data_IF_544398450323
#
_entry.id   IF_544398450323
#
_cell.length_a   1.000
_cell.length_b   1.000
_cell.length_c   1.000
_cell.angle_alpha   90.00
_cell.angle_beta   90.00
_cell.angle_gamma   90.00
#
_symmetry.space_group_name_H-M   'P 1'
#
loop_
_entity.id
_entity.type
_entity.pdbx_description
1 polymer ?
#
# COMPACT_ATOMS: atom_id res chain seq x y z
N UNK A 1 -3.46 2.05 10.29
CA UNK A 1 -4.87 2.01 10.10
C UNK A 1 -5.72 1.14 9.48
N UNK A 2 -5.36 -0.26 8.69
CA UNK A 2 -5.67 -0.95 8.48
C UNK A 2 -6.67 -2.22 9.29
N UNK A 3 -5.74 -1.90 10.24
CA UNK A 3 -6.56 -3.09 11.60
C UNK A 3 -7.45 -2.44 12.19
N UNK A 4 -7.24 -0.77 12.00
CA UNK A 4 -8.92 -0.37 12.70
C UNK A 4 -9.77 -0.21 11.60
N UNK A 5 -9.59 -0.54 9.99
CA UNK A 5 -10.53 -0.88 8.92
C UNK A 5 -10.70 -1.81 8.49
N UNK A 6 -10.37 -3.26 8.91
CA UNK A 6 -10.72 -4.61 8.61
C UNK A 6 -11.31 -4.17 6.98
N UNK A 7 -11.97 -3.78 7.37
CA UNK A 7 -13.29 -3.70 5.72
C UNK A 7 -12.96 -2.90 4.57
N UNK A 8 -11.53 -2.52 4.70
CA UNK A 8 -10.57 -2.29 3.85
C UNK A 8 -9.32 -2.53 3.45
N UNK A 9 -9.03 -3.69 4.43
CA UNK A 9 -8.13 -4.62 4.23
C UNK A 9 -8.49 -6.18 3.61
N UNK A 10 -9.54 -6.24 2.47
CA UNK A 10 -9.90 -6.44 1.41
C UNK A 10 -9.42 -7.06 0.08
N UNK A 11 -9.70 -8.48 -0.28
CA UNK A 11 -9.22 -8.88 -1.81
C UNK A 11 -10.96 -9.21 -2.30
N UNK A 12 -11.62 -8.59 -3.60
CA UNK A 12 -12.31 -8.73 -4.16
C UNK A 12 -12.27 -10.50 -5.18
N UNK A 13 -13.70 -11.49 -5.06
CA UNK A 13 -13.49 -12.58 -5.54
C UNK A 13 -15.00 -12.88 -6.15
N UNK A 14 -14.94 -13.54 -7.17
CA UNK A 14 -16.83 -13.89 -7.43
C UNK A 14 -17.14 -14.97 -6.50
N UNK A 15 -16.20 -15.15 -5.57
CA UNK A 15 -16.82 -15.93 -4.23
C UNK A 15 -17.55 -14.94 -3.29
N UNK A 16 -16.75 -14.02 -3.58
CA UNK A 16 -17.17 -13.02 -2.47
C UNK A 16 -15.88 -12.37 -1.82
N UNK A 17 -16.24 -11.28 -0.49
CA UNK A 17 -15.08 -10.90 -0.24
C UNK A 17 -14.09 -11.62 0.69
N UNK A 18 -12.98 -11.46 0.42
CA UNK A 18 -12.10 -12.30 1.67
C UNK A 18 -11.40 -10.69 2.38
N UNK A 19 -11.54 -11.01 4.13
CA UNK A 19 -11.21 -9.65 4.90
C UNK A 19 -9.87 -10.66 5.54
N UNK A 20 -8.79 -9.59 5.56
CA UNK A 20 -7.55 -10.31 5.69
C UNK A 20 -7.50 -9.75 7.34
N UNK A 21 -6.87 -10.36 8.23
CA UNK A 21 -6.36 -9.91 9.81
C UNK A 21 -5.07 -8.96 9.78
N UNK A 22 -3.91 -9.57 8.76
CA UNK A 22 -2.73 -8.70 8.79
C UNK A 22 -2.68 -7.77 7.54
N UNK A 23 -2.24 -7.06 7.48
CA UNK A 23 -1.76 -5.85 6.47
C UNK A 23 0.05 -6.93 5.62
N UNK A 24 -0.28 -7.38 4.61
CA UNK A 24 0.11 -7.52 3.64
C UNK A 24 0.63 -6.47 2.77
N UNK A 25 1.88 -5.66 2.90
CA UNK A 25 1.43 -4.43 1.80
C UNK A 25 2.07 -4.42 0.61
N UNK A 26 1.75 -4.58 -0.40
CA UNK A 26 2.40 -4.35 -2.11
C UNK A 26 2.70 -3.19 -2.21
N UNK A 27 4.10 -3.16 -2.22
CA UNK A 27 4.74 -1.93 -2.87
C UNK A 27 5.45 -1.46 -4.50
N UNK A 28 4.42 -0.77 -4.85
CA UNK A 28 4.93 -0.67 -6.21
C UNK A 28 6.45 -0.16 -6.51
N UNK A 29 7.38 -1.21 -7.38
CA UNK A 29 8.49 -0.87 -8.02
C UNK A 29 8.57 -0.80 -9.33
N UNK A 30 8.95 0.63 -9.73
CA UNK A 30 9.29 0.32 -10.96
C UNK A 30 10.82 -0.28 -11.28
N UNK A 31 11.45 -1.17 -12.71
CA UNK A 31 12.42 -2.05 -12.62
C UNK A 31 12.52 -1.93 -14.51
N UNK A 32 13.83 -2.32 -15.16
CA UNK A 32 13.56 -2.29 -16.09
C UNK A 32 12.65 -3.15 -16.80
N UNK A 33 12.33 -4.00 -16.16
CA UNK A 33 11.79 -5.55 -16.93
C UNK A 33 9.82 -4.61 -16.32
N UNK A 34 9.75 -3.67 -16.18
CA UNK A 34 8.47 -3.01 -15.82
C UNK A 34 7.84 -3.27 -14.32
N UNK A 35 6.79 -2.84 -14.07
CA UNK A 35 6.09 -2.73 -12.91
C UNK A 35 5.66 -3.88 -12.06
N UNK A 36 6.58 -3.72 -10.92
CA UNK A 36 6.19 -5.24 -9.93
C UNK A 36 6.03 -5.08 -8.81
N UNK A 37 5.00 -5.63 -7.67
CA UNK A 37 4.84 -5.27 -6.36
C UNK A 37 4.92 -6.70 -5.33
N UNK A 38 6.60 -5.87 -5.20
CA UNK A 38 6.77 -6.81 -4.05
C UNK A 38 6.09 -6.88 -2.35
N UNK A 39 5.99 -7.92 -1.58
CA UNK A 39 5.21 -7.67 -0.94
C UNK A 39 5.39 -7.53 1.06
N UNK A 40 5.62 -6.60 2.05
CA UNK A 40 5.85 -6.36 3.28
C UNK A 40 4.93 -7.17 4.01
N UNK A 41 5.04 -8.64 4.59
CA UNK A 41 4.20 -8.97 4.83
C UNK A 41 4.08 -8.69 6.69
N UNK A 42 2.37 -9.03 7.26
CA UNK A 42 2.52 -8.45 8.30
C UNK A 42 3.26 -6.98 8.48
N UNK A 43 3.16 -6.31 8.04
CA UNK A 43 3.70 -4.99 8.32
C UNK A 43 2.82 -4.01 9.97
N UNK A 44 1.54 -5.11 10.16
CA UNK A 44 1.37 -4.42 11.03
C UNK A 44 1.72 -5.07 12.30
N UNK A 45 2.64 -5.77 12.15
CA UNK A 45 3.15 -6.83 13.29
C UNK A 45 4.76 -5.87 13.19
N UNK A 46 5.44 -5.41 12.54
CA UNK A 46 6.48 -4.63 12.28
C UNK A 46 6.91 -3.56 12.65
N UNK A 47 8.27 -2.86 13.40
CA UNK A 47 8.45 -1.48 13.70
C UNK A 47 9.03 -0.66 11.82
N UNK A 48 8.81 0.41 12.41
CA UNK A 48 9.24 1.05 10.90
C UNK A 48 10.64 0.91 10.60
N UNK A 49 11.68 0.38 11.43
CA UNK A 49 12.83 0.33 11.09
C UNK A 49 12.95 -0.98 10.30
N UNK A 50 12.44 -2.28 10.60
CA UNK A 50 11.80 -3.50 9.90
C UNK A 50 11.63 -3.42 8.54
N UNK A 51 10.06 -2.45 8.52
CA UNK A 51 9.35 -1.93 7.65
C UNK A 51 10.52 -1.55 6.08
N UNK A 52 11.59 -0.53 6.55
CA UNK A 52 12.42 0.39 5.91
C UNK A 52 13.18 -0.86 5.23
N UNK A 53 13.77 -1.97 6.06
CA UNK A 53 14.81 -2.89 5.90
C UNK A 53 14.65 -3.70 4.88
N UNK A 54 12.98 -4.31 5.26
CA UNK A 54 12.07 -4.88 3.57
C UNK A 54 12.10 -4.48 2.93
N UNK A 55 11.35 -2.98 2.84
CA UNK A 55 11.30 -2.27 1.56
C UNK A 55 12.53 -2.14 1.17
N UNK A 56 13.60 -2.14 1.46
CA UNK A 56 14.62 -2.08 0.90
C UNK A 56 15.13 -3.29 0.12
N UNK A 57 15.12 -4.14 1.05
CA UNK A 57 15.69 -5.59 0.46
C UNK A 57 15.01 -6.17 -0.88
N UNK A 58 13.43 -5.61 -0.72
CA UNK A 58 12.71 -6.02 -1.62
C UNK A 58 12.60 -5.51 -2.86
N UNK A 59 13.32 -4.36 -2.81
CA UNK A 59 13.54 -2.86 -4.36
C UNK A 59 14.42 -3.63 -4.78
N UNK A 60 15.47 -3.83 -3.66
CA UNK A 60 17.13 -4.79 -4.14
C UNK A 60 16.91 -6.14 -5.07
N UNK A 61 16.20 -6.62 -4.65
CA UNK A 61 15.82 -7.60 -5.37
C UNK A 61 15.01 -7.32 -6.57
N UNK A 62 14.22 -6.65 -6.54
CA UNK A 62 13.11 -6.61 -7.67
C UNK A 62 14.19 -5.85 -8.95
N UNK A 63 14.88 -4.95 -8.61
CA UNK A 63 15.98 -4.46 -9.40
C UNK A 63 16.69 -5.06 -10.30
N UNK A 64 17.31 -6.61 -9.52
CA UNK A 64 18.38 -7.55 -9.90
C UNK A 64 17.52 -8.53 -10.66
N UNK A 65 16.04 -8.58 -10.59
CA UNK A 65 15.24 -9.55 -11.17
C UNK A 65 15.53 -11.19 -10.09
N UNK A 66 15.57 -10.52 -9.21
CA UNK A 66 15.76 -11.90 -7.88
C UNK A 66 14.51 -12.57 -6.86
N UNK A 67 13.47 -11.87 -7.23
CA UNK A 67 12.55 -12.00 -6.46
C UNK A 67 11.59 -13.58 -7.02
N UNK A 68 11.51 -13.95 -5.82
CA UNK A 68 10.67 -15.20 -5.68
C UNK A 68 8.77 -14.92 -5.82
N UNK A 69 8.21 -16.05 -6.59
CA UNK A 69 6.88 -15.70 -6.53
C UNK A 69 6.01 -14.73 -4.94
N UNK A 70 6.49 -16.08 -4.04
CA UNK A 70 6.09 -15.71 -2.81
C UNK A 70 6.67 -14.37 -2.31
N UNK A 71 7.33 -13.60 -2.91
CA UNK A 71 7.80 -11.78 -2.76
C UNK A 71 6.97 -11.37 -3.09
N UNK A 72 5.81 -11.12 -4.44
CA UNK A 72 4.47 -10.36 -4.95
C UNK A 72 3.61 -11.20 -5.34
N UNK A 73 3.52 -12.24 -4.90
CA UNK A 73 1.88 -12.94 -4.39
C UNK A 73 1.42 -12.79 -3.02
N UNK A 74 0.06 -12.35 -3.28
CA UNK A 74 -0.92 -12.50 -1.79
C UNK A 74 -0.86 -11.56 -1.16
N UNK A 75 -0.58 -9.99 -1.63
CA UNK A 75 -0.76 -8.78 -0.79
C UNK A 75 -2.06 -8.79 -0.60
N UNK A 76 -2.20 -7.92 0.49
CA UNK A 76 -3.76 -7.42 0.36
C UNK A 76 -3.98 -5.65 0.43
N UNK A 77 -3.20 -5.00 0.26
CA UNK A 77 -3.36 -3.69 -0.25
C UNK A 77 -2.21 -3.00 -0.72
N UNK A 78 -2.47 -2.02 -1.05
CA UNK A 78 -0.65 -1.37 -2.02
C UNK A 78 -0.79 0.03 -1.71
N UNK A 79 0.87 0.44 -1.82
CA UNK A 79 1.15 1.42 -1.68
C UNK A 79 1.43 1.85 -3.38
N UNK A 80 1.82 2.77 -3.92
CA UNK A 80 2.82 3.41 -4.49
C UNK A 80 3.13 4.86 -4.54
N UNK A 81 4.35 4.51 -4.56
CA UNK A 81 4.65 6.46 -4.25
C UNK A 81 5.85 7.05 -5.40
N UNK A 82 4.84 7.91 -5.56
CA UNK A 82 5.98 9.11 -7.02
C UNK A 82 6.57 9.83 -6.30
N UNK A 83 6.84 9.96 -4.94
CA UNK A 83 7.20 11.51 -4.56
C UNK A 83 8.69 11.93 -4.41
N UNK A 84 9.83 10.99 -4.73
CA UNK A 84 10.88 10.58 -5.11
C UNK A 84 11.16 11.43 -6.11
N UNK A 85 9.91 11.34 -7.56
CA UNK A 85 9.80 11.61 -8.60
C UNK A 85 9.61 13.00 -8.85
N UNK A 86 9.04 13.57 -7.78
CA UNK A 86 8.69 15.01 -7.25
C UNK A 86 6.88 14.98 -8.11
N UNK A 87 6.42 14.05 -7.98
CA UNK A 87 5.00 13.91 -7.88
C UNK A 87 4.39 14.33 -7.03
N UNK A 88 3.12 15.46 -7.12
CA UNK A 88 2.37 15.96 -5.69
C UNK A 88 1.55 14.95 -5.33
N UNK A 89 0.88 15.12 -6.42
CA UNK A 89 -0.53 14.33 -6.24
C UNK A 89 -0.85 13.42 -7.90
N UNK A 90 -1.07 11.94 -7.54
CA UNK A 90 -1.97 11.14 -8.72
C UNK A 90 -2.82 10.22 -7.91
N UNK A 91 -3.29 9.56 -9.02
CA UNK A 91 -4.22 8.23 -9.00
C UNK A 91 -3.76 7.38 -9.23
N UNK A 92 -3.26 5.84 -8.26
CA UNK A 92 -2.97 4.92 -8.39
C UNK A 92 -4.37 3.77 -9.47
N UNK A 93 -3.46 3.09 -10.24
CA UNK A 93 -4.18 1.66 -10.10
C UNK A 93 -4.75 0.69 -9.60
N UNK A 94 -5.74 0.39 -9.31
CA UNK A 94 -5.93 -0.72 -7.97
C UNK A 94 -5.03 -2.41 -8.36
N UNK A 95 -4.89 -2.83 -7.81
CA UNK A 95 -3.96 -3.77 -8.08
C UNK A 95 -5.33 -5.16 -7.61
N UNK A 96 -5.78 -5.66 -8.70
CA UNK A 96 -6.32 -6.87 -8.71
C UNK A 96 -5.78 -8.22 -7.77
N UNK A 97 -6.50 -9.11 -7.14
CA UNK A 97 -7.65 -8.56 -6.68
C UNK A 97 -8.05 -7.85 -5.39
N UNK A 98 -7.04 -7.28 -4.74
CA UNK A 98 -6.60 -6.14 -3.45
C UNK A 98 -7.87 -5.07 -3.98
N UNK A 99 -9.09 -4.41 -3.22
CA UNK A 99 -9.65 -3.51 -2.97
C UNK A 99 -9.11 -2.15 -3.22
N UNK A 100 -7.94 -1.50 -2.53
CA UNK A 100 -7.57 -0.57 -2.07
C UNK A 100 -5.92 -0.39 -2.56
N UNK A 101 -5.72 0.98 -2.88
CA UNK A 101 -4.43 1.29 -3.22
C UNK A 101 -4.18 2.90 -2.37
N UNK A 102 -2.94 3.37 -2.46
CA UNK A 102 -2.61 4.54 -1.41
C UNK A 102 -1.87 5.31 -2.76
N UNK A 103 -1.95 5.99 -3.14
CA UNK A 103 -0.99 6.80 -4.24
C UNK A 103 -0.24 7.90 -3.09
N UNK A 104 1.28 7.85 -3.17
CA UNK A 104 1.74 8.75 -1.94
C UNK A 104 2.57 9.94 -2.74
N UNK A 105 2.36 11.30 -2.93
CA UNK A 105 2.85 12.09 -3.34
C UNK A 105 4.26 12.66 -2.37
N UNK A 106 4.97 13.60 -3.70
CA UNK A 106 6.47 14.06 -2.35
C UNK A 106 5.74 14.93 -1.51
N UNK A 107 6.80 14.68 -0.03
CA UNK A 107 6.76 15.70 0.61
C UNK A 107 7.42 17.23 0.65
N UNK A 108 6.31 18.08 0.45
CA UNK A 108 6.49 19.64 0.54
C UNK A 108 6.02 19.97 1.61
N UNK A 109 6.56 21.34 2.05
CA UNK A 109 6.10 21.84 3.28
C UNK A 109 5.76 21.09 4.84
N UNK A 110 5.77 20.27 5.17
CA UNK A 110 5.71 19.26 6.08
C UNK A 110 4.40 18.43 5.71
N UNK A 111 4.11 18.29 4.35
CA UNK A 111 2.77 17.97 4.33
C UNK A 111 3.08 16.65 2.52
N UNK A 112 2.45 15.70 3.23
CA UNK A 112 2.46 14.33 1.78
C UNK A 112 1.05 14.42 1.28
N UNK A 113 0.80 14.47 0.32
CA UNK A 113 -1.25 14.20 -0.40
C UNK A 113 -0.95 12.82 -0.57
N UNK A 114 -1.91 12.17 -0.18
CA UNK A 114 -2.64 10.63 -0.13
C UNK A 114 -3.42 10.70 -1.17
N UNK A 115 -4.01 9.55 -2.17
CA UNK A 115 -4.67 9.91 -2.95
C UNK A 115 -5.15 8.02 -2.92
N UNK A 116 -6.25 7.88 -2.24
CA UNK A 116 -7.07 6.32 -2.31
C UNK A 116 -7.97 6.24 -3.56
N UNK A 117 -7.44 5.05 -3.94
CA UNK A 117 -8.46 4.80 -5.26
C UNK A 117 -8.92 3.16 -4.57
N UNK A 118 -10.39 3.13 -4.75
CA UNK A 118 -10.68 1.50 -4.26
C UNK A 118 -11.90 1.27 -4.96
N UNK A 119 -12.07 -0.40 -5.13
CA UNK A 119 -12.70 -0.96 -6.13
C UNK A 119 -14.08 -0.25 -4.67
N UNK A 120 -14.92 -0.23 -5.98
CA UNK A 120 -16.37 0.44 -4.84
C UNK A 120 -17.14 -0.62 -4.80
N UNK A 121 -16.99 -2.31 -5.32
CA UNK A 121 -17.80 -3.23 -5.08
C UNK A 121 -17.62 -3.79 -3.57
N UNK A 122 -16.68 -3.66 -3.03
CA UNK A 122 -15.79 -4.07 -1.36
C UNK A 122 -15.63 -2.67 -1.04
N UNK A 123 -15.11 -1.57 -1.10
CA UNK A 123 -15.01 -0.20 -0.68
C UNK A 123 -15.81 1.19 -0.81
N UNK A 124 -17.24 1.45 -0.25
CA UNK A 124 -17.81 2.36 -0.45
C UNK A 124 -16.71 4.32 -0.09
N UNK A 125 -17.09 4.88 -0.51
CA UNK A 125 -16.76 6.20 -0.08
C UNK A 125 -16.60 6.55 1.28
N UNK A 126 -17.82 6.39 2.25
CA UNK A 126 -17.38 6.82 3.38
C UNK A 126 -16.54 5.50 4.34
N UNK A 127 -16.77 4.59 3.97
CA UNK A 127 -15.51 3.70 4.33
C UNK A 127 -14.19 3.96 4.31
N UNK A 128 -14.06 4.85 2.98
CA UNK A 128 -12.79 5.21 2.65
C UNK A 128 -11.90 6.26 3.34
N UNK A 129 -13.03 7.40 3.18
CA UNK A 129 -13.22 8.62 3.95
C UNK A 129 -12.90 8.29 5.37
N UNK A 130 -13.42 7.28 6.05
CA UNK A 130 -12.88 7.00 7.35
C UNK A 130 -11.63 6.55 7.53
N UNK A 131 -11.22 5.55 6.83
CA UNK A 131 -9.70 4.73 6.56
C UNK A 131 -8.69 6.23 6.57
N UNK A 132 -8.88 6.94 5.57
CA UNK A 132 -8.25 8.31 5.10
C UNK A 132 -8.04 9.34 6.48
N UNK A 133 -9.36 9.31 7.16
CA UNK A 133 -9.17 9.95 8.38
C UNK A 133 -8.56 9.63 9.75
N UNK A 134 -8.55 8.08 10.00
CA UNK A 134 -7.76 7.58 10.63
C UNK A 134 -6.46 8.02 10.45
N UNK A 135 -5.96 7.55 9.36
CA UNK A 135 -4.62 6.93 8.86
C UNK A 135 -3.98 8.91 8.43
N UNK A 136 -4.76 10.06 8.43
CA UNK A 136 -3.89 11.00 8.62
C UNK A 136 -3.69 11.62 10.11
N UNK A 137 -4.54 11.20 11.39
CA UNK A 137 -4.70 11.38 12.51
C UNK A 137 -3.23 10.60 12.78
N UNK A 138 -2.72 9.39 12.53
CA UNK A 138 -1.90 8.53 12.83
C UNK A 138 -0.50 8.83 12.70
N UNK A 139 -0.63 9.41 11.36
CA UNK A 139 0.83 9.91 10.12
C UNK A 139 1.05 11.65 11.13
N UNK A 140 0.02 12.43 11.81
CA UNK A 140 0.05 13.43 12.32
C UNK A 140 0.93 13.07 13.90
N UNK A 141 1.16 11.96 14.42
CA UNK A 141 1.48 11.61 15.56
C UNK A 141 2.99 11.44 16.06
N UNK A 142 3.39 11.23 14.21
CA UNK A 142 4.50 10.62 13.94
C UNK A 142 5.73 12.04 13.87
N UNK A 143 6.32 11.42 15.13
CA UNK A 143 7.56 12.37 15.04
C UNK A 143 8.48 11.68 14.01
N UNK A 144 8.69 12.51 12.80
CA UNK A 144 10.24 12.28 12.19
C UNK A 144 11.17 12.93 12.25
#
# INVERSE_FOLDING_TARGET
ALTKHPEVNINWSDEGILQFQNADISIAVATDAGLITPIVKKANEKTVEEISADTKRLSDLAHNNKLMPEDYQGGTFSISNLGMLGIKSFTAVINPPQCGILAVGKLEDNKISVTMSCDHRGIDGAVGARFLQTLSGIVAEVDI
#
